data_IF_054905605475
#
_entry.id   IF_054905605475
#
_cell.length_a   1.000
_cell.length_b   1.000
_cell.length_c   1.000
_cell.angle_alpha   90.00
_cell.angle_beta   90.00
_cell.angle_gamma   90.00
#
_symmetry.space_group_name_H-M   'P 1'
#
loop_
_entity.id
_entity.type
_entity.pdbx_description
1 polymer ?
#
# COMPACT_ATOMS: atom_id res chain seq x y z
N UNK A 1 26.62 -1.12 -10.68
CA UNK A 1 25.33 -0.66 -11.03
C UNK A 1 25.62 0.51 -11.57
N UNK A 2 25.38 1.16 -12.82
CA UNK A 2 25.61 2.41 -13.50
C UNK A 2 24.41 3.15 -12.66
N UNK A 3 25.33 4.66 -12.42
CA UNK A 3 24.08 5.67 -11.80
C UNK A 3 23.52 5.89 -13.00
N UNK A 4 21.95 5.89 -12.03
CA UNK A 4 20.55 6.67 -12.72
C UNK A 4 20.77 7.96 -13.48
N UNK A 5 20.82 7.84 -14.65
CA UNK A 5 21.05 8.97 -15.43
C UNK A 5 19.88 9.79 -14.56
N UNK A 6 20.52 11.40 -14.86
CA UNK A 6 18.92 12.26 -13.96
C UNK A 6 18.16 12.43 -14.79
N UNK A 7 16.84 12.73 -14.40
CA UNK A 7 15.35 12.61 -14.69
C UNK A 7 16.10 14.25 -16.29
N UNK A 8 15.71 14.36 -17.20
CA UNK A 8 16.47 15.24 -18.33
C UNK A 8 15.33 16.67 -17.01
N UNK A 9 16.29 17.91 -17.41
CA UNK A 9 16.20 19.25 -17.35
C UNK A 9 14.87 19.82 -17.92
N UNK A 10 14.49 20.90 -17.06
CA UNK A 10 13.23 21.49 -17.34
C UNK A 10 12.60 21.47 -18.95
N UNK A 11 13.63 21.58 -19.61
CA UNK A 11 13.55 21.46 -21.08
C UNK A 11 13.18 20.01 -22.33
N UNK A 12 13.02 19.21 -20.95
CA UNK A 12 12.64 17.77 -21.61
C UNK A 12 11.02 17.75 -22.37
N UNK A 13 10.40 16.95 -22.75
CA UNK A 13 9.17 16.82 -23.58
C UNK A 13 9.04 16.07 -22.65
N UNK A 14 7.00 16.34 -21.75
CA UNK A 14 6.50 15.66 -21.54
C UNK A 14 6.39 13.82 -21.76
N UNK A 15 6.82 13.56 -22.89
CA UNK A 15 7.42 12.60 -23.57
C UNK A 15 8.32 11.87 -22.79
N UNK A 16 9.43 12.71 -22.89
CA UNK A 16 10.49 12.14 -22.50
C UNK A 16 10.44 11.79 -20.59
N UNK A 17 10.02 12.73 -19.74
CA UNK A 17 9.94 12.57 -18.73
C UNK A 17 8.52 11.18 -18.41
N UNK A 18 7.49 11.30 -18.96
CA UNK A 18 6.67 9.83 -18.84
C UNK A 18 7.41 8.70 -19.39
N UNK A 19 8.05 8.40 -20.05
CA UNK A 19 9.17 7.54 -20.76
C UNK A 19 10.07 7.35 -20.00
N UNK A 20 10.82 7.84 -19.16
CA UNK A 20 11.72 7.75 -17.42
C UNK A 20 11.04 6.69 -16.85
N UNK A 21 9.52 7.41 -16.38
CA UNK A 21 9.14 7.35 -15.02
C UNK A 21 8.61 5.91 -15.68
N UNK A 22 7.96 5.27 -17.01
CA UNK A 22 7.56 3.96 -17.04
C UNK A 22 8.28 2.75 -16.70
N UNK A 23 10.01 3.08 -17.74
CA UNK A 23 10.82 2.42 -17.97
C UNK A 23 11.96 2.26 -16.89
N UNK A 24 12.19 3.00 -15.87
CA UNK A 24 12.61 3.07 -14.34
C UNK A 24 11.98 3.11 -13.32
N UNK A 25 11.10 3.44 -13.30
CA UNK A 25 9.79 3.01 -12.08
C UNK A 25 8.76 2.66 -12.35
N UNK A 26 8.28 2.10 -13.24
CA UNK A 26 7.27 1.46 -13.71
C UNK A 26 5.53 2.29 -13.46
N UNK A 27 5.77 3.61 -13.59
CA UNK A 27 5.05 4.49 -13.24
C UNK A 27 4.04 4.35 -14.67
N UNK A 28 2.98 4.48 -14.76
CA UNK A 28 2.13 4.49 -16.10
C UNK A 28 1.03 5.60 -15.66
N UNK A 29 0.63 5.72 -17.24
CA UNK A 29 -0.49 7.06 -17.05
C UNK A 29 -1.79 6.72 -15.77
N UNK A 30 -1.50 5.29 -14.99
CA UNK A 30 -2.58 5.13 -14.27
C UNK A 30 -1.66 5.10 -12.52
N UNK A 31 -0.64 5.47 -12.85
CA UNK A 31 0.15 5.80 -11.46
C UNK A 31 0.71 4.42 -11.46
N UNK A 32 0.42 3.73 -10.02
CA UNK A 32 1.68 2.47 -9.68
C UNK A 32 0.75 1.58 -10.57
N UNK A 33 -0.54 1.54 -11.32
CA UNK A 33 -1.01 0.43 -11.70
C UNK A 33 -0.69 0.35 -12.98
N UNK A 34 -0.59 -0.82 -13.80
CA UNK A 34 0.04 -1.47 -14.69
C UNK A 34 -1.15 -0.63 -15.70
N UNK A 35 -0.66 -0.64 -16.81
CA UNK A 35 0.08 -0.18 -18.28
C UNK A 35 -1.71 -1.03 -18.84
N UNK A 36 -1.68 -2.42 -19.01
CA UNK A 36 -2.73 -3.18 -19.20
C UNK A 36 -3.29 -3.79 -18.44
N UNK A 37 -4.45 -3.82 -18.28
CA UNK A 37 -5.37 -4.65 -17.44
C UNK A 37 -4.86 -6.01 -16.69
N UNK A 38 -4.46 -6.03 -15.67
CA UNK A 38 -4.32 -7.72 -14.84
C UNK A 38 -4.81 -8.73 -15.48
N UNK A 39 -4.00 -9.94 -15.94
CA UNK A 39 -4.24 -10.74 -16.03
C UNK A 39 -5.37 -11.73 -15.85
N UNK A 40 -6.41 -11.57 -16.21
CA UNK A 40 -8.04 -12.59 -15.74
C UNK A 40 -7.00 -14.03 -15.29
N UNK A 41 -6.63 -14.93 -15.94
CA UNK A 41 -5.57 -16.01 -15.69
C UNK A 41 -4.31 -16.40 -16.41
N UNK A 42 -3.83 -17.25 -16.24
CA UNK A 42 -2.36 -17.48 -16.44
C UNK A 42 -2.89 -18.25 -18.05
N UNK A 43 -2.09 -17.97 -18.97
CA UNK A 43 -2.71 -18.80 -20.32
C UNK A 43 -1.87 -19.83 -20.34
N UNK A 44 -0.73 -20.04 -20.05
CA UNK A 44 -0.51 -21.83 -19.82
C UNK A 44 -1.08 -22.51 -19.02
N UNK A 45 -1.78 -23.90 -19.37
CA UNK A 45 -2.81 -24.83 -18.75
C UNK A 45 -1.81 -25.45 -17.52
N UNK A 46 -0.99 -25.52 -18.08
CA UNK A 46 -0.30 -25.97 -16.91
C UNK A 46 -0.12 -25.44 -15.55
N UNK A 47 -0.77 -24.08 -15.59
CA UNK A 47 -1.41 -23.48 -14.34
C UNK A 47 -2.63 -23.47 -14.17
N UNK A 48 -3.18 -24.27 -14.71
CA UNK A 48 -4.98 -24.53 -14.61
C UNK A 48 -5.13 -24.88 -13.22
N UNK A 49 -4.37 -25.79 -12.53
CA UNK A 49 -4.47 -26.03 -10.91
C UNK A 49 -4.92 -24.96 -9.88
N UNK A 50 -3.86 -24.05 -10.36
CA UNK A 50 -3.70 -22.84 -9.12
C UNK A 50 -5.00 -21.93 -9.58
N UNK A 51 -5.01 -21.97 -10.99
CA UNK A 51 -6.41 -21.20 -11.18
C UNK A 51 -7.81 -21.93 -10.94
N UNK A 52 -8.14 -22.86 -11.07
CA UNK A 52 -9.21 -23.83 -10.69
C UNK A 52 -9.66 -23.65 -9.03
N UNK A 53 -8.88 -23.54 -8.00
CA UNK A 53 -8.89 -23.44 -6.89
C UNK A 53 -9.00 -21.56 -6.13
N UNK A 54 -8.32 -20.71 -7.11
CA UNK A 54 -8.58 -19.35 -6.84
C UNK A 54 -9.90 -18.63 -7.56
N UNK A 55 -10.45 -19.69 -8.57
CA UNK A 55 -11.61 -19.18 -9.09
C UNK A 55 -13.03 -19.24 -8.33
N UNK A 56 -12.69 -20.39 -7.58
CA UNK A 56 -13.46 -20.76 -6.80
C UNK A 56 -13.52 -20.93 -4.82
N UNK A 57 -12.30 -19.77 -4.65
CA UNK A 57 -11.67 -20.03 -3.52
C UNK A 57 -12.96 -19.43 -2.20
N UNK A 58 -13.60 -18.35 -2.48
CA UNK A 58 -14.56 -18.20 -1.36
C UNK A 58 -15.73 -19.00 -1.32
N UNK A 59 -16.26 -20.37 -1.84
CA UNK A 59 -16.91 -21.27 -1.79
C UNK A 59 -15.76 -22.60 -1.17
N UNK A 60 -14.79 -22.19 -1.50
CA UNK A 60 -13.90 -23.73 -0.98
C UNK A 60 -13.95 -23.21 0.71
N UNK A 61 -13.45 -21.62 0.93
CA UNK A 61 -13.31 -21.25 2.32
C UNK A 61 -14.80 -21.62 3.00
N UNK A 62 -16.23 -20.85 2.70
CA UNK A 62 -17.43 -21.08 3.13
C UNK A 62 -17.51 -22.56 3.83
N UNK A 63 -17.07 -23.62 2.51
CA UNK A 63 -17.14 -24.93 2.83
C UNK A 63 -16.12 -25.96 3.75
N UNK A 64 -15.32 -25.14 3.78
CA UNK A 64 -13.96 -25.48 4.86
C UNK A 64 -12.89 -26.50 3.93
N UNK A 65 -13.02 -26.55 2.50
CA UNK A 65 -12.75 -27.30 1.43
C UNK A 65 -10.68 -26.96 1.80
N UNK A 66 -10.76 -25.88 1.20
CA UNK A 66 -9.71 -25.16 0.69
C UNK A 66 -8.31 -25.97 1.28
N UNK A 67 -8.30 -26.53 2.49
CA UNK A 67 -6.82 -26.81 2.82
C UNK A 67 -6.85 -28.55 2.10
N UNK A 68 -7.75 -29.23 2.11
CA UNK A 68 -7.93 -29.98 1.50
C UNK A 68 -7.53 -30.58 0.05
N UNK A 69 -8.42 -29.25 -0.83
CA UNK A 69 -8.24 -29.19 -2.58
C UNK A 69 -6.41 -28.59 -2.51
N UNK A 70 -5.73 -27.73 -1.83
CA UNK A 70 -4.23 -27.14 -2.05
C UNK A 70 -3.81 -28.29 -1.20
N UNK A 71 -3.66 -29.31 -0.51
CA UNK A 71 -2.54 -30.14 -0.33
C UNK A 71 -2.74 -31.30 -1.27
N UNK A 72 -3.40 -31.52 -2.07
CA UNK A 72 -3.40 -32.37 -3.32
C UNK A 72 -3.10 -31.62 -4.37
N UNK A 73 -2.76 -30.25 -4.37
CA UNK A 73 -1.97 -30.17 -5.59
C UNK A 73 -0.70 -30.49 -5.50
N UNK A 74 0.04 -30.52 -7.11
CA UNK A 74 1.87 -30.69 -7.36
C UNK A 74 2.37 -29.61 -6.99
N UNK A 75 3.36 -29.33 -6.84
CA UNK A 75 4.25 -28.87 -6.92
C UNK A 75 4.40 -28.04 -8.13
N UNK A 76 3.78 -26.98 -8.76
CA UNK A 76 4.49 -26.80 -9.74
C UNK A 76 5.73 -25.65 -10.10
N UNK A 77 6.53 -26.29 -11.03
CA UNK A 77 7.63 -24.78 -11.45
C UNK A 77 6.73 -23.56 -11.84
N UNK A 78 7.31 -22.28 -11.54
CA UNK A 78 7.84 -20.89 -12.53
C UNK A 78 8.03 -20.90 -13.79
N UNK A 79 9.12 -21.81 -14.07
CA UNK A 79 9.76 -21.53 -15.39
C UNK A 79 8.83 -22.14 -16.48
N UNK A 80 7.70 -21.69 -16.58
CA UNK A 80 6.92 -21.71 -17.78
C UNK A 80 6.21 -19.89 -17.94
N UNK A 81 6.48 -19.35 -16.93
CA UNK A 81 5.92 -18.46 -16.39
C UNK A 81 6.65 -17.16 -17.81
N UNK A 82 6.26 -17.12 -18.74
CA UNK A 82 7.20 -16.10 -19.92
C UNK A 82 6.99 -14.85 -20.09
N UNK A 83 5.93 -13.93 -19.28
CA UNK A 83 5.85 -12.74 -18.96
C UNK A 83 5.89 -11.72 -17.67
N UNK A 84 6.03 -10.71 -17.18
CA UNK A 84 6.09 -10.23 -16.26
C UNK A 84 4.54 -9.53 -15.65
N UNK A 85 3.83 -9.86 -16.63
CA UNK A 85 2.20 -9.99 -16.00
C UNK A 85 1.94 -11.59 -15.71
N UNK A 86 2.47 -12.27 -16.50
CA UNK A 86 2.47 -13.42 -15.62
C UNK A 86 2.80 -13.86 -14.31
N UNK A 87 4.21 -13.63 -14.05
CA UNK A 87 4.54 -13.62 -12.72
C UNK A 87 3.91 -13.02 -11.74
N UNK A 88 3.44 -11.64 -12.20
CA UNK A 88 2.40 -10.61 -11.26
C UNK A 88 1.03 -11.68 -10.96
N UNK A 89 0.13 -12.19 -12.32
CA UNK A 89 -0.91 -12.94 -12.23
C UNK A 89 -0.56 -14.15 -10.94
N UNK A 90 0.67 -14.88 -11.39
CA UNK A 90 1.31 -16.04 -10.47
C UNK A 90 1.15 -15.68 -8.71
N UNK A 91 1.37 -14.28 -8.63
CA UNK A 91 1.82 -13.72 -7.39
C UNK A 91 0.53 -13.31 -6.29
N UNK A 92 -0.42 -12.59 -7.76
CA UNK A 92 -1.78 -12.50 -7.16
C UNK A 92 -2.37 -14.19 -6.46
N UNK A 93 -2.09 -15.13 -7.23
CA UNK A 93 -3.06 -16.88 -7.59
C UNK A 93 -2.48 -16.92 -5.93
N UNK A 94 -1.22 -17.07 -5.77
CA UNK A 94 -0.22 -17.92 -4.84
C UNK A 94 -0.89 -16.65 -3.56
N UNK A 95 -0.48 -15.75 -3.79
CA UNK A 95 -0.82 -14.82 -2.00
C UNK A 95 -2.35 -14.48 -1.65
N UNK A 96 -4.03 -14.94 -2.47
CA UNK A 96 -4.63 -15.46 -1.86
C UNK A 96 -5.06 -16.75 -1.22
N UNK A 97 -3.72 -17.66 -2.05
CA UNK A 97 -4.16 -18.98 -1.81
C UNK A 97 -3.68 -18.97 -0.05
N UNK A 98 -2.27 -18.48 -0.34
CA UNK A 98 -1.53 -18.29 0.94
C UNK A 98 -2.60 -17.87 1.76
N UNK A 99 -2.86 -16.83 2.03
CA UNK A 99 -3.86 -16.05 2.88
C UNK A 99 -4.95 -16.97 3.30
N UNK A 100 -5.80 -17.25 2.26
CA UNK A 100 -6.89 -18.47 2.13
C UNK A 100 -6.42 -19.82 3.12
N UNK A 101 -5.51 -20.37 2.66
CA UNK A 101 -4.56 -21.59 3.63
C UNK A 101 -4.66 -21.33 5.09
N UNK A 102 -3.75 -20.22 5.66
CA UNK A 102 -3.36 -19.79 6.52
C UNK A 102 -4.98 -19.53 7.76
N UNK A 103 -5.80 -18.62 7.04
CA UNK A 103 -6.52 -17.72 8.00
C UNK A 103 -8.04 -18.34 7.32
N UNK A 104 -8.31 -19.48 6.67
CA UNK A 104 -9.40 -20.13 5.96
C UNK A 104 -10.22 -20.94 6.74
N UNK A 105 -9.40 -21.61 8.06
CA UNK A 105 -10.09 -22.26 8.81
C UNK A 105 -10.56 -22.12 10.12
N UNK A 106 -10.84 -22.81 11.12
CA UNK A 106 -11.57 -22.40 12.48
C UNK A 106 -10.40 -21.87 13.27
N UNK A 107 -9.23 -22.59 12.76
CA UNK A 107 -7.43 -21.91 13.31
C UNK A 107 -7.14 -21.64 12.48
N UNK A 108 -5.96 -20.68 12.64
CA UNK A 108 -4.81 -20.34 11.85
C UNK A 108 -3.92 -21.80 11.54
N UNK A 109 -3.52 -21.63 10.23
CA UNK A 109 -2.56 -22.70 10.07
C UNK A 109 -0.49 -22.44 10.36
N UNK A 110 -0.42 -23.20 10.92
CA UNK A 110 1.17 -22.50 11.03
C UNK A 110 2.10 -22.81 10.52
N UNK A 111 1.38 -24.03 9.56
CA UNK A 111 2.52 -24.36 8.08
C UNK A 111 1.85 -24.03 6.94
N UNK A 112 2.36 -23.96 6.16
CA UNK A 112 2.26 -23.30 4.30
C UNK A 112 2.87 -24.65 3.76
N UNK A 113 1.99 -25.24 3.01
CA UNK A 113 2.45 -26.62 2.39
C UNK A 113 3.10 -26.55 1.12
N UNK A 114 3.54 -27.20 0.46
CA UNK A 114 4.86 -27.17 -0.56
C UNK A 114 4.22 -26.50 -1.80
N UNK A 115 3.01 -27.21 -2.65
CA UNK A 115 2.53 -26.80 -3.41
C UNK A 115 1.88 -25.56 -3.33
N UNK A 116 2.24 -24.62 -2.33
CA UNK A 116 2.08 -23.04 -2.60
C UNK A 116 3.58 -22.02 -1.94
N UNK A 117 3.99 -22.60 -1.14
CA UNK A 117 5.10 -22.77 -0.56
C UNK A 117 6.46 -22.36 -1.86
N UNK A 118 6.67 -23.49 -2.14
CA UNK A 118 7.95 -23.63 -3.29
C UNK A 118 7.59 -22.25 -4.68
N UNK A 119 6.70 -22.62 -5.41
CA UNK A 119 6.04 -21.50 -6.37
C UNK A 119 6.66 -19.95 -5.63
N UNK A 120 5.80 -19.55 -4.69
CA UNK A 120 5.50 -18.54 -4.54
C UNK A 120 6.94 -17.43 -4.05
N UNK A 121 7.91 -19.02 -3.12
CA UNK A 121 8.89 -18.59 -2.97
C UNK A 121 9.55 -17.83 -4.21
N UNK A 122 9.68 -18.28 -5.47
CA UNK A 122 10.54 -18.43 -6.93
C UNK A 122 9.45 -16.72 -7.34
N UNK A 123 8.72 -16.77 -7.32
CA UNK A 123 7.49 -15.62 -7.20
C UNK A 123 7.72 -14.32 -6.88
N UNK A 124 8.05 -14.28 -5.58
CA UNK A 124 8.76 -13.44 -4.84
C UNK A 124 10.12 -12.88 -5.01
N UNK A 125 10.97 -13.62 -4.69
CA UNK A 125 12.30 -13.49 -5.28
C UNK A 125 11.85 -12.96 -6.73
N UNK A 126 11.25 -13.38 -7.84
CA UNK A 126 11.66 -12.63 -9.23
C UNK A 126 11.06 -11.27 -8.86
N UNK A 127 9.85 -10.78 -8.43
CA UNK A 127 9.00 -9.62 -7.89
C UNK A 127 9.42 -8.70 -7.17
N UNK A 128 10.62 -9.21 -6.31
CA UNK A 128 11.50 -8.44 -5.04
C UNK A 128 10.64 -8.27 -3.99
N UNK A 129 9.10 -8.92 -4.20
CA UNK A 129 8.21 -9.01 -3.00
C UNK A 129 8.52 -9.57 -2.03
N UNK A 130 7.93 -10.09 -0.90
CA UNK A 130 7.79 -10.63 0.23
C UNK A 130 6.82 -12.11 0.23
N UNK A 131 7.38 -13.10 0.32
CA UNK A 131 5.88 -14.03 -0.09
C UNK A 131 4.57 -14.07 0.52
N UNK A 132 4.11 -13.39 0.38
CA UNK A 132 2.49 -12.95 1.24
C UNK A 132 1.89 -12.11 0.68
N UNK A 133 0.25 -11.98 0.62
CA UNK A 133 -0.47 -11.26 -0.21
C UNK A 133 -0.17 -9.74 0.81
N UNK A 134 0.84 -9.05 -0.64
CA UNK A 134 0.93 -7.69 0.13
C UNK A 134 -0.09 -6.39 -0.72
N UNK A 135 -0.13 -5.24 -0.34
CA UNK A 135 -1.00 -4.65 -0.88
C UNK A 135 -0.84 -4.52 -2.95
N UNK A 136 0.21 -4.86 -3.15
CA UNK A 136 0.31 -5.18 -5.05
C UNK A 136 -0.44 -6.40 -5.66
N UNK A 137 -0.60 -7.54 -4.59
CA UNK A 137 -1.28 -8.33 -4.95
C UNK A 137 -2.84 -7.97 -4.52
N UNK A 138 -3.90 -7.54 -3.79
CA UNK A 138 -5.01 -7.40 -3.31
C UNK A 138 -5.47 -6.18 -4.12
N UNK A 139 -4.73 -5.38 -4.27
CA UNK A 139 -4.57 -3.81 -5.76
C UNK A 139 -4.80 -3.76 -6.99
N UNK A 140 -3.60 -3.41 -7.00
CA UNK A 140 -2.90 -3.24 -7.93
C UNK A 140 -2.53 -4.22 -8.90
N UNK A 141 -2.75 -5.47 -8.64
CA UNK A 141 -2.67 -6.56 -10.03
C UNK A 141 -4.44 -6.96 -9.89
N UNK A 142 -5.26 -6.55 -8.98
CA UNK A 142 -6.20 -7.49 -8.90
C UNK A 142 -7.53 -7.11 -9.17
N UNK A 143 -7.29 -6.24 -10.56
CA UNK A 143 -8.87 -5.58 -10.85
C UNK A 143 -9.00 -5.99 -12.40
N UNK A 144 -10.24 -5.55 -12.47
CA UNK A 144 -10.44 -5.65 -14.14
C UNK A 144 -11.75 -4.41 -13.82
N UNK A 145 -11.73 -3.46 -15.26
CA UNK A 145 -12.40 -2.70 -15.60
C UNK A 145 -13.17 -3.37 -16.61
N UNK A 146 -14.37 -2.53 -16.88
CA UNK A 146 -15.76 -2.74 -17.58
C UNK A 146 -15.28 -2.83 -19.31
N UNK A 147 -14.30 -2.14 -19.76
CA UNK A 147 -13.83 -1.80 -20.78
C UNK A 147 -12.03 -1.66 -20.90
N UNK A 148 -11.65 -1.92 -21.78
CA UNK A 148 -9.99 -1.49 -21.53
C UNK A 148 -9.42 0.17 -21.55
N UNK A 149 -10.51 0.77 -22.17
CA UNK A 149 -10.61 2.34 -21.89
C UNK A 149 -10.93 2.58 -21.36
N UNK A 150 -11.69 2.63 -20.15
CA UNK A 150 -12.56 2.94 -19.15
C UNK A 150 -11.20 3.43 -18.47
N UNK A 151 -11.78 4.77 -17.33
CA UNK A 151 -11.13 5.59 -16.77
C UNK A 151 -10.94 5.05 -15.43
N UNK A 152 -9.96 4.62 -15.02
CA UNK A 152 -9.79 3.65 -13.48
C UNK A 152 -10.11 4.26 -12.53
N UNK A 153 -10.00 5.61 -12.71
CA UNK A 153 -10.82 6.64 -11.58
C UNK A 153 -12.12 6.68 -11.18
N UNK A 154 -12.69 6.14 -12.23
CA UNK A 154 -14.35 5.20 -12.25
C UNK A 154 -14.44 4.53 -11.68
N UNK A 155 -14.61 4.44 -10.23
CA UNK A 155 -15.38 3.45 -9.49
C UNK A 155 -16.14 2.35 -9.40
N UNK A 156 -16.90 2.92 -10.27
CA UNK A 156 -18.52 2.00 -10.94
C UNK A 156 -17.64 1.18 -11.75
N UNK A 157 -16.75 1.83 -12.57
CA UNK A 157 -16.42 0.77 -14.11
C UNK A 157 -15.39 -0.59 -13.32
N UNK A 158 -15.46 -0.42 -12.13
CA UNK A 158 -14.09 -1.53 -11.70
C UNK A 158 -14.48 -2.92 -10.86
N UNK A 159 -14.28 -3.96 -11.12
CA UNK A 159 -14.46 -4.86 -10.12
C UNK A 159 -12.59 -5.71 -9.83
N UNK A 160 -12.77 -6.73 -8.73
CA UNK A 160 -11.97 -7.17 -8.20
C UNK A 160 -12.31 -8.25 -9.25
N UNK A 161 -10.50 -8.92 -9.22
CA UNK A 161 -10.44 -10.48 -10.02
C UNK A 161 -10.66 -11.51 -9.31
N UNK A 162 -10.55 -11.26 -7.98
CA UNK A 162 -10.08 -12.38 -6.52
C UNK A 162 -10.79 -11.56 -5.23
N UNK A 163 -11.74 -12.14 -4.40
CA UNK A 163 -11.51 -11.78 -3.19
C UNK A 163 -11.90 -13.14 -2.51
N UNK A 164 -11.84 -13.28 -0.88
CA UNK A 164 -11.91 -14.11 -0.02
C UNK A 164 -13.67 -14.58 0.40
N UNK A 165 -14.03 -13.83 0.06
CA UNK A 165 -14.99 -13.72 1.12
C UNK A 165 -16.14 -13.65 -0.21
N UNK A 166 -16.04 -13.66 -1.39
CA UNK A 166 -17.17 -13.47 -2.23
C UNK A 166 -18.01 -12.45 -2.39
N UNK A 167 -17.84 -11.11 -1.52
CA UNK A 167 -18.51 -10.22 -1.04
C UNK A 167 -18.48 -9.15 -2.25
N UNK A 168 -19.60 -8.28 -2.42
CA UNK A 168 -19.63 -6.55 -3.35
C UNK A 168 -18.42 -5.98 -2.36
N UNK A 169 -18.56 -6.10 -0.75
CA UNK A 169 -18.16 -5.49 -0.02
C UNK A 169 -16.64 -5.10 0.19
N UNK A 170 -15.88 -6.75 0.10
CA UNK A 170 -14.89 -7.11 -0.33
C UNK A 170 -14.38 -6.14 -1.71
N UNK A 171 -14.79 -6.61 -2.72
CA UNK A 171 -14.66 -5.99 -4.52
C UNK A 171 -14.14 -4.39 -3.97
N UNK A 172 -15.21 -3.74 -3.35
CA UNK A 172 -15.43 -2.18 -3.21
C UNK A 172 -14.42 -2.06 -2.60
N UNK A 173 -14.12 -2.22 -1.75
CA UNK A 173 -12.87 -2.29 -0.91
C UNK A 173 -11.87 -1.93 -1.08
N UNK A 174 -11.08 -3.14 -2.17
CA UNK A 174 -10.28 -3.22 -2.99
C UNK A 174 -10.27 -1.85 -4.30
N UNK A 175 -11.33 -1.76 -4.64
CA UNK A 175 -11.61 -0.87 -5.71
C UNK A 175 -11.56 0.46 -5.42
N UNK A 176 -11.97 1.00 -4.06
CA UNK A 176 -11.88 2.59 -4.16
C UNK A 176 -9.97 2.48 -3.96
N UNK A 177 -9.48 1.95 -3.54
CA UNK A 177 -7.98 1.88 -3.59
C UNK A 177 -7.26 2.16 -5.25
N UNK A 178 -7.95 0.94 -5.77
CA UNK A 178 -7.60 1.21 -7.49
C UNK A 178 -7.82 2.40 -7.97
N UNK A 179 -9.61 3.18 -7.53
CA UNK A 179 -9.39 4.21 -7.74
C UNK A 179 -8.83 5.35 -7.25
N UNK A 180 -8.25 5.30 -6.11
CA UNK A 180 -7.15 5.88 -5.80
C UNK A 180 -5.78 6.06 -6.57
N UNK A 181 -5.55 5.14 -6.83
CA UNK A 181 -3.87 4.98 -7.43
C UNK A 181 -4.07 5.66 -8.52
N UNK A 182 -5.22 5.28 -9.50
CA UNK A 182 -5.29 5.71 -11.04
C UNK A 182 -5.61 7.01 -10.99
N UNK A 183 -6.20 7.43 -10.02
CA UNK A 183 -6.64 9.37 -9.68
C UNK A 183 -5.01 10.03 -9.82
N UNK A 184 -4.26 9.66 -9.04
CA UNK A 184 -2.71 9.65 -8.88
C UNK A 184 -1.74 9.46 -10.12
N UNK A 185 -2.39 8.73 -11.13
CA UNK A 185 -1.84 9.05 -12.38
C UNK A 185 -1.21 10.38 -12.99
N UNK A 186 -2.17 11.40 -13.62
CA UNK A 186 -1.71 12.47 -13.93
C UNK A 186 -0.77 13.56 -12.84
N UNK A 187 -0.66 13.17 -11.69
CA UNK A 187 -0.14 14.34 -10.75
C UNK A 187 1.16 13.66 -10.66
N UNK A 188 1.75 12.65 -10.66
CA UNK A 188 3.54 12.02 -10.19
C UNK A 188 4.28 12.90 -11.55
N UNK A 189 3.98 12.87 -12.57
CA UNK A 189 5.05 13.94 -13.35
C UNK A 189 4.87 15.73 -12.99
N UNK A 190 3.85 16.37 -12.61
CA UNK A 190 3.66 17.71 -11.63
C UNK A 190 4.29 17.48 -10.26
N UNK A 191 4.14 16.57 -9.70
CA UNK A 191 4.35 16.18 -8.78
C UNK A 191 6.43 16.50 -8.54
N UNK A 192 7.09 16.13 -9.39
CA UNK A 192 8.56 15.76 -10.29
C UNK A 192 8.57 17.30 -10.58
N UNK A 193 7.55 17.88 -11.28
CA UNK A 193 7.83 19.22 -11.74
C UNK A 193 7.39 20.31 -10.84
N UNK A 194 7.48 20.44 -10.11
CA UNK A 194 6.88 21.45 -8.83
C UNK A 194 8.72 21.60 -7.75
N UNK A 195 8.94 19.85 -7.94
CA UNK A 195 10.09 19.92 -7.09
C UNK A 195 11.29 20.56 -8.34
N UNK A 196 11.42 20.17 -9.41
CA UNK A 196 12.29 20.69 -10.18
C UNK A 196 12.11 22.56 -10.45
N UNK A 197 10.83 22.98 -9.80
CA UNK A 197 10.63 24.35 -10.53
C UNK A 197 11.12 25.09 -9.50
N UNK A 198 11.03 24.67 -8.32
CA UNK A 198 11.29 24.78 -6.89
C UNK A 198 13.21 25.01 -7.32
N UNK A 199 13.75 23.80 -7.14
CA UNK A 199 14.95 23.89 -7.22
C UNK A 199 15.30 25.21 -8.29
N UNK A 200 14.63 25.85 -9.32
CA UNK A 200 15.42 26.68 -10.58
C UNK A 200 14.53 27.83 -9.97
N UNK A 201 14.23 27.66 -8.88
CA UNK A 201 13.24 29.27 -8.61
C UNK A 201 12.15 29.52 -9.46
N UNK A 202 11.81 28.91 -9.96
CA UNK A 202 10.87 29.08 -10.82
C UNK A 202 9.54 29.14 -9.78
N UNK A 203 9.16 29.81 -9.16
CA UNK A 203 7.65 29.83 -8.10
C UNK A 203 7.06 30.11 -8.78
N UNK A 204 6.39 30.77 -9.67
CA UNK A 204 5.02 30.55 -10.65
C UNK A 204 5.03 29.40 -10.80
N UNK A 205 5.94 28.23 -11.45
CA UNK A 205 5.69 26.84 -12.00
C UNK A 205 5.03 26.15 -10.96
N UNK A 206 6.23 26.56 -9.81
CA UNK A 206 6.06 25.74 -8.57
C UNK A 206 4.64 25.98 -7.89
N UNK A 207 4.01 27.23 -7.65
CA UNK A 207 2.76 27.59 -7.08
C UNK A 207 1.98 26.79 -7.57
N UNK A 208 1.94 26.72 -9.14
CA UNK A 208 0.85 25.77 -9.96
C UNK A 208 0.49 25.02 -9.79
N UNK A 209 1.84 23.56 -10.31
CA UNK A 209 1.79 22.63 -9.77
C UNK A 209 1.36 22.02 -8.10
N UNK A 210 1.59 22.75 -7.39
CA UNK A 210 1.37 22.41 -6.14
C UNK A 210 -0.11 23.02 -6.07
N UNK A 211 -0.83 23.67 -6.72
CA UNK A 211 -2.27 23.57 -6.90
C UNK A 211 -2.90 22.65 -7.22
N UNK A 212 -2.37 22.27 -8.33
CA UNK A 212 -2.77 20.71 -9.26
C UNK A 212 -2.74 19.51 -7.88
N UNK A 213 -1.46 19.66 -7.33
CA UNK A 213 -1.25 18.86 -6.62
C UNK A 213 -2.01 18.57 -4.91
N UNK A 214 -3.06 19.53 -4.74
CA UNK A 214 -4.01 20.19 -3.47
C UNK A 214 -5.61 19.35 -4.64
N UNK A 215 -5.15 19.73 -5.48
CA UNK A 215 -6.72 19.50 -6.43
C UNK A 215 -6.45 17.80 -6.20
N UNK A 216 -5.73 17.57 -6.89
CA UNK A 216 -5.58 15.84 -6.67
C UNK A 216 -6.05 15.12 -5.12
N UNK A 217 -5.31 15.48 -4.08
CA UNK A 217 -5.77 15.51 -2.84
C UNK A 217 -7.15 15.24 -2.33
N UNK A 218 -7.81 16.52 -3.08
CA UNK A 218 -9.19 16.58 -2.50
C UNK A 218 -10.25 15.99 -3.60
N UNK A 219 -9.68 15.59 -4.62
CA UNK A 219 -10.26 14.34 -5.43
C UNK A 219 -9.97 12.46 -4.79
N UNK A 220 -9.25 12.38 -4.49
CA UNK A 220 -8.45 11.15 -3.28
C UNK A 220 -9.38 11.28 -2.23
N UNK A 221 -9.97 12.22 -1.75
CA UNK A 221 -10.33 12.26 -0.26
C UNK A 221 -11.92 12.18 -0.75
N UNK A 222 -12.70 12.38 -1.75
CA UNK A 222 -14.01 12.03 -2.43
C UNK A 222 -14.01 10.56 -2.63
N UNK A 223 -13.01 10.11 -3.35
CA UNK A 223 -12.87 8.78 -4.08
C UNK A 223 -12.87 7.93 -2.15
N UNK A 224 -12.00 8.29 -1.43
CA UNK A 224 -12.08 7.77 -0.04
C UNK A 224 -13.65 7.55 0.67
N UNK A 225 -14.48 8.72 0.22
CA UNK A 225 -15.52 8.40 1.17
C UNK A 225 -16.40 7.53 0.48
N UNK A 226 -16.27 7.65 -0.44
CA UNK A 226 -17.25 6.34 -1.30
C UNK A 226 -17.32 4.91 -0.75
N UNK A 227 -16.39 5.07 0.11
CA UNK A 227 -16.10 3.63 0.88
C UNK A 227 -17.61 2.94 1.79
N UNK A 228 -18.20 3.89 1.93
CA UNK A 228 -19.38 3.60 2.70
C UNK A 228 -20.51 3.07 2.03
N UNK A 229 -20.52 3.16 0.71
CA UNK A 229 -21.87 3.20 -0.29
C UNK A 229 -21.76 1.63 -0.68
N UNK A 230 -20.81 0.37 -0.64
CA UNK A 230 -20.80 -0.67 -0.94
C UNK A 230 -20.11 -1.80 0.17
N UNK A 231 -19.78 -0.89 0.97
CA UNK A 231 -18.55 -1.64 1.93
C UNK A 231 -19.24 -1.61 3.77
N UNK A 232 -20.02 -2.86 3.94
CA UNK A 232 -20.59 -2.46 5.36
C UNK A 232 -19.16 -2.44 6.44
N UNK A 233 -19.51 -1.96 7.28
CA UNK A 233 -18.33 -2.00 8.65
C UNK A 233 -17.95 -3.54 9.26
N UNK A 234 -18.98 -4.36 9.45
CA UNK A 234 -19.37 -5.07 10.24
C UNK A 234 -18.73 -6.96 9.57
N UNK A 235 -19.31 -6.16 7.67
CA UNK A 235 -18.73 -7.60 6.83
C UNK A 235 -17.31 -7.23 6.80
N UNK A 236 -16.93 -5.97 6.36
CA UNK A 236 -15.34 -5.46 6.53
C UNK A 236 -15.04 -6.44 8.25
N UNK A 237 -15.42 -5.98 9.28
CA UNK A 237 -14.52 -6.38 10.38
C UNK A 237 -14.10 -7.64 10.97
N UNK A 238 -15.13 -8.10 10.19
CA UNK A 238 -15.48 -9.85 10.40
C UNK A 238 -15.52 -10.65 9.40
N UNK A 239 -15.90 -10.35 8.45
CA UNK A 239 -15.30 -11.38 6.72
C UNK A 239 -13.93 -11.02 6.41
N UNK A 240 -14.09 -9.76 6.35
CA UNK A 240 -13.07 -9.61 5.00
C UNK A 240 -11.35 -9.06 5.84
N UNK A 241 -11.12 -8.43 6.93
CA UNK A 241 -10.22 -8.29 7.61
C UNK A 241 -9.36 -9.36 8.03
N UNK A 242 -9.78 -10.39 8.16
CA UNK A 242 -9.37 -11.76 8.89
C UNK A 242 -8.03 -11.73 7.78
N UNK A 243 -8.56 -11.93 6.66
CA UNK A 243 -8.05 -12.71 5.70
C UNK A 243 -6.47 -11.79 5.11
N UNK A 244 -6.78 -10.70 5.70
CA UNK A 244 -6.09 -9.41 5.43
C UNK A 244 -4.68 -9.18 6.13
N UNK A 245 -4.69 -10.02 7.15
CA UNK A 245 -3.54 -10.15 8.23
C UNK A 245 -2.53 -10.52 7.72
N UNK A 246 -1.35 -10.29 8.17
CA UNK A 246 0.11 -11.11 8.14
C UNK A 246 0.55 -11.51 9.52
N UNK A 247 1.22 -12.62 9.52
CA UNK A 247 1.96 -13.80 10.74
C UNK A 247 2.46 -12.82 11.10
N UNK A 248 2.82 -11.51 10.99
CA UNK A 248 3.64 -11.27 12.08
C UNK A 248 2.91 -10.38 13.07
N UNK A 249 3.68 -10.83 14.81
CA UNK A 249 2.98 -10.53 16.10
C UNK A 249 1.36 -10.75 16.07
N UNK A 250 1.51 -11.64 15.70
CA UNK A 250 -0.11 -12.67 15.79
C UNK A 250 -0.25 -13.81 16.39
N UNK A 251 0.65 -14.04 17.78
CA UNK A 251 0.71 -15.13 18.75
C UNK A 251 -0.56 -15.09 19.33
N UNK A 252 -1.47 -13.70 19.46
CA UNK A 252 -2.78 -14.68 20.20
C UNK A 252 -3.67 -15.35 19.01
N UNK A 253 -3.59 -14.98 17.59
CA UNK A 253 -4.03 -16.07 16.54
C UNK A 253 -3.26 -17.59 16.62
N UNK A 254 -2.51 -17.88 17.48
CA UNK A 254 -1.63 -19.38 17.35
C UNK A 254 -0.69 -19.28 16.57
N UNK A 255 0.11 -17.94 15.81
CA UNK A 255 1.08 -18.04 15.06
C UNK A 255 2.16 -17.24 15.83
N UNK A 256 2.60 -17.58 16.82
CA UNK A 256 3.83 -17.57 18.14
C UNK A 256 5.61 -17.19 17.09
N UNK A 257 5.42 -18.01 16.04
CA UNK A 257 6.67 -17.88 15.48
C UNK A 257 6.54 -17.58 14.69
N UNK A 258 5.05 -17.61 13.70
CA UNK A 258 4.71 -16.89 12.64
C UNK A 258 3.94 -18.00 12.18
N UNK A 259 4.65 -18.09 10.41
CA UNK A 259 4.04 -18.85 9.26
C UNK A 259 5.45 -20.04 9.10
N UNK A 260 5.27 -21.57 9.34
CA UNK A 260 6.58 -22.04 8.53
C UNK A 260 6.13 -22.65 7.02
N UNK A 261 7.35 -22.33 6.27
CA UNK A 261 7.32 -21.80 5.05
C UNK A 261 7.97 -23.67 4.47
N UNK A 262 6.84 -24.61 4.26
CA UNK A 262 7.62 -25.72 4.24
C UNK A 262 7.78 -26.07 2.77
N UNK A 263 9.43 -26.44 2.45
CA UNK A 263 10.02 -26.47 0.81
C UNK A 263 9.55 -28.37 0.37
N UNK A 264 9.13 -28.97 1.22
CA UNK A 264 8.40 -30.01 1.34
C UNK A 264 10.11 -31.75 1.42
N UNK A 265 11.06 -30.70 1.03
CA UNK A 265 12.34 -32.35 1.19
C UNK A 265 13.09 -32.37 2.66
N UNK A 266 12.71 -33.07 3.04
CA UNK A 266 13.51 -33.78 4.39
C UNK A 266 13.23 -32.56 5.74
N UNK A 267 12.18 -31.99 5.72
CA UNK A 267 12.25 -30.55 6.84
C UNK A 267 12.22 -29.32 6.22
N UNK A 268 12.89 -29.29 4.82
CA UNK A 268 13.44 -28.10 4.50
C UNK A 268 12.24 -27.22 4.87
N UNK A 269 12.50 -25.65 5.28
CA UNK A 269 11.65 -24.79 5.40
C UNK A 269 12.11 -24.31 6.39
N UNK A 270 11.50 -22.74 6.60
CA UNK A 270 11.83 -21.64 7.64
C UNK A 270 10.26 -20.95 8.09
N UNK A 271 10.49 -20.20 9.19
CA UNK A 271 9.63 -19.71 9.75
C UNK A 271 9.60 -18.21 9.92
N UNK A 272 8.49 -17.57 9.20
CA UNK A 272 8.57 -16.22 8.65
C UNK A 272 7.83 -15.65 9.41
N UNK A 273 7.45 -14.18 9.91
CA UNK A 273 6.72 -13.50 9.95
C UNK A 273 6.98 -11.85 8.80
N UNK A 274 5.62 -12.01 8.26
CA UNK A 274 5.09 -11.13 7.16
C UNK A 274 4.01 -10.27 7.77
N UNK A 275 4.10 -8.28 7.69
CA UNK A 275 2.88 -8.00 7.83
C UNK A 275 1.85 -8.38 6.35
N UNK A 276 0.41 -8.10 6.49
CA UNK A 276 -0.31 -8.44 6.01
C UNK A 276 -0.34 -7.34 4.97
N UNK A 277 -1.14 -7.31 3.74
CA UNK A 277 -1.56 -6.05 3.02
C UNK A 277 -2.07 -5.10 3.50
N UNK A 278 -2.07 -3.88 3.47
CA UNK A 278 -2.18 -2.76 4.13
C UNK A 278 -2.18 -1.61 3.32
N UNK A 279 -2.95 -0.45 2.89
CA UNK A 279 -2.80 0.83 2.64
C UNK A 279 -1.48 1.88 2.96
N UNK A 280 -0.90 1.37 3.63
CA UNK A 280 0.78 1.92 3.83
C UNK A 280 1.63 1.62 3.08
N UNK A 281 1.06 0.65 2.09
CA UNK A 281 2.15 0.03 0.99
C UNK A 281 2.07 0.83 0.29
N UNK A 282 0.75 1.68 -0.07
CA UNK A 282 0.84 2.43 -1.67
C UNK A 282 1.95 3.55 -1.63
N UNK A 283 2.71 3.16 -2.51
CA UNK A 283 3.60 4.11 -3.19
C UNK A 283 3.39 5.81 -3.47
N UNK A 284 2.21 5.60 -3.98
CA UNK A 284 1.01 7.08 -3.62
C UNK A 284 0.92 7.71 -3.11
N UNK A 285 0.64 7.32 -1.87
CA UNK A 285 0.63 8.28 -0.88
C UNK A 285 1.75 8.35 0.13
N UNK A 286 2.80 7.45 -0.25
CA UNK A 286 4.67 7.89 0.39
C UNK A 286 4.78 8.89 -0.57
N UNK A 287 4.58 8.66 -2.08
CA UNK A 287 5.63 9.96 -3.08
C UNK A 287 4.75 11.04 -2.54
N UNK A 288 3.45 11.61 -2.02
CA UNK A 288 2.68 12.62 -1.69
C UNK A 288 3.62 13.02 -0.24
N UNK A 289 4.27 12.04 0.65
CA UNK A 289 5.08 12.77 2.17
C UNK A 289 6.21 13.24 1.75
N UNK A 290 6.60 12.44 0.73
CA UNK A 290 7.91 12.64 -0.15
C UNK A 290 7.99 13.93 -0.54
N UNK A 291 7.50 14.33 -1.38
CA UNK A 291 7.57 15.55 -2.19
C UNK A 291 6.96 16.79 -1.32
N UNK A 292 6.25 16.31 -0.59
CA UNK A 292 5.95 17.49 0.40
C UNK A 292 6.53 18.05 1.56
N UNK A 293 7.46 16.96 1.86
CA UNK A 293 8.59 16.63 3.14
C UNK A 293 7.93 16.54 4.03
N UNK A 294 7.06 15.59 4.34
CA UNK A 294 6.81 15.53 5.60
C UNK A 294 7.65 13.99 6.33
N UNK A 295 7.72 14.78 7.62
CA UNK A 295 8.70 13.64 8.31
C UNK A 295 8.05 13.03 9.00
N UNK A 296 8.54 10.98 9.23
CA UNK A 296 7.38 10.14 9.53
C UNK A 296 8.70 10.04 10.67
N UNK A 297 7.97 10.41 12.19
CA UNK A 297 9.30 9.48 12.88
C UNK A 297 8.78 8.07 13.55
N UNK A 298 9.71 7.51 14.19
CA UNK A 298 9.79 6.39 14.97
C UNK A 298 8.70 5.96 16.01
N UNK A 299 7.70 5.25 16.17
CA UNK A 299 6.92 5.66 17.12
C UNK A 299 7.45 5.36 18.47
N UNK A 300 7.36 5.75 19.79
CA UNK A 300 7.84 5.52 21.25
C UNK A 300 9.33 6.00 21.59
N UNK A 301 10.16 7.40 21.07
CA UNK A 301 10.16 8.47 21.90
C UNK A 301 9.72 9.14 21.80
N UNK A 302 8.13 9.93 22.33
CA UNK A 302 8.24 11.25 23.23
C UNK A 302 9.00 11.04 24.43
N UNK A 303 10.33 11.46 24.51
CA UNK A 303 11.36 12.56 25.31
C UNK A 303 12.29 12.59 25.07
N UNK A 304 12.76 14.30 25.38
CA UNK A 304 13.68 14.88 24.40
C UNK A 304 15.00 14.70 25.08
N UNK A 305 14.78 13.73 25.93
CA UNK A 305 16.34 14.22 27.23
C UNK A 305 16.93 12.25 26.91
N UNK A 306 16.56 11.66 25.79
CA UNK A 306 17.74 10.17 25.56
C UNK A 306 18.82 10.44 24.06
N UNK A 307 19.97 11.19 24.52
CA UNK A 307 20.72 11.17 23.68
C UNK A 307 21.29 9.52 23.57
N UNK A 308 21.05 8.90 23.59
CA UNK A 308 21.47 7.31 23.42
C UNK A 308 21.75 7.24 21.87
N UNK A 309 23.10 7.14 21.64
CA UNK A 309 23.16 6.54 19.91
C UNK A 309 22.70 5.38 19.33
N UNK A 310 21.59 4.18 19.90
CA UNK A 310 20.45 3.37 19.89
C UNK A 310 20.66 3.07 18.66
N UNK A 311 20.40 2.48 17.93
CA UNK A 311 19.92 2.18 16.21
C UNK A 311 18.69 2.56 15.88
N UNK A 312 18.56 3.65 15.68
CA UNK A 312 17.08 4.63 14.57
C UNK A 312 16.44 3.35 14.50
N UNK A 313 15.73 3.32 14.97
CA UNK A 313 14.43 2.49 14.76
C UNK A 313 13.98 3.10 13.60
N UNK A 314 14.02 2.18 12.25
CA UNK A 314 13.34 2.21 11.19
C UNK A 314 11.54 2.70 11.03
N UNK A 315 11.29 4.03 10.56
CA UNK A 315 9.75 4.10 10.63
C UNK A 315 9.20 3.30 10.07
N UNK A 316 7.89 2.80 10.35
CA UNK A 316 6.97 1.98 9.50
C UNK A 316 6.71 2.49 8.70
N UNK A 317 7.09 3.24 7.67
CA UNK A 317 7.09 4.04 6.62
C UNK A 317 8.04 3.26 5.81
N UNK A 318 8.75 3.32 6.26
CA UNK A 318 9.86 3.14 5.49
C UNK A 318 10.26 1.24 5.42
N UNK A 319 9.98 0.66 6.60
CA UNK A 319 9.87 -0.71 6.76
C UNK A 319 8.90 -1.30 5.63
N UNK A 320 7.71 -0.79 5.60
CA UNK A 320 6.77 -1.43 4.84
C UNK A 320 7.10 -1.08 3.26
N UNK A 321 8.14 -0.07 2.79
CA UNK A 321 8.29 -0.21 0.97
C UNK A 321 9.04 -1.39 0.41
N UNK A 322 9.47 -2.22 1.71
CA UNK A 322 9.80 -3.69 1.47
C UNK A 322 8.72 -4.20 0.44
N UNK A 323 7.79 -3.97 1.14
CA UNK A 323 6.30 -4.70 0.72
C UNK A 323 5.83 -4.51 -1.21
N UNK A 324 6.39 -3.00 -1.52
CA UNK A 324 5.91 -2.38 -2.53
C UNK A 324 7.05 -2.85 -3.63
N UNK A 325 6.02 -3.25 -4.90
CA UNK A 325 7.10 -3.73 -6.31
C UNK A 325 8.28 -2.57 -5.86
N UNK A 326 9.57 -3.25 -6.72
CA UNK A 326 10.38 -2.93 -6.63
C UNK A 326 11.04 -1.36 -7.54
N UNK A 327 10.46 -1.61 -8.57
CA UNK A 327 10.55 -0.14 -9.84
C UNK A 327 9.74 0.74 -8.72
N UNK A 328 8.67 0.68 -7.99
CA UNK A 328 7.76 1.92 -7.38
C UNK A 328 8.56 2.31 -5.97
N UNK A 329 9.07 1.32 -4.95
CA UNK A 329 10.64 1.75 -4.52
C UNK A 329 11.30 2.83 -4.50
N UNK A 330 12.06 2.13 -5.70
CA UNK A 330 12.88 2.93 -6.63
C UNK A 330 12.84 4.42 -6.64
N UNK A 331 11.36 4.77 -6.93
CA UNK A 331 10.95 6.19 -7.29
C UNK A 331 11.14 6.86 -6.09
N UNK A 332 10.57 6.09 -4.85
CA UNK A 332 10.71 6.72 -3.77
C UNK A 332 11.76 7.21 -2.98
N UNK A 333 12.63 6.19 -2.96
CA UNK A 333 14.35 6.44 -2.75
C UNK A 333 15.14 6.95 -3.80
N UNK A 334 14.62 7.54 -5.16
CA UNK A 334 15.37 8.63 -6.00
C UNK A 334 14.46 10.05 -5.67
N UNK A 335 13.13 10.32 -5.37
CA UNK A 335 12.78 11.27 -4.78
C UNK A 335 13.30 11.97 -3.75
N UNK A 336 13.32 10.99 -2.20
CA UNK A 336 14.25 11.13 -1.40
C UNK A 336 15.86 11.49 -1.63
N UNK A 337 16.51 10.98 -2.19
CA UNK A 337 17.95 11.20 -2.83
C UNK A 337 17.91 12.48 -2.97
N UNK A 338 17.08 12.97 -4.47
CA UNK A 338 17.49 13.80 -4.98
C UNK A 338 16.90 15.53 -4.66
N UNK A 339 16.07 15.29 -3.94
CA UNK A 339 14.67 16.37 -3.19
C UNK A 339 15.14 15.91 -1.63
N UNK A 340 15.60 15.93 -1.06
CA UNK A 340 15.69 16.08 0.36
C UNK A 340 14.82 16.81 0.98
N UNK A 341 14.13 16.82 1.86
CA UNK A 341 13.07 17.42 2.42
C UNK A 341 12.32 18.13 1.85
N UNK A 342 11.66 17.46 0.36
CA UNK A 342 10.88 17.81 -0.83
C UNK A 342 10.77 19.01 -0.78
N UNK A 343 9.51 19.89 -1.46
CA UNK A 343 8.92 21.15 -1.53
C UNK A 343 8.73 22.01 0.20
N UNK A 344 9.11 21.66 1.50
CA UNK A 344 8.90 22.36 2.18
C UNK A 344 10.57 22.44 2.70
N UNK A 345 11.26 21.75 2.10
CA UNK A 345 12.87 22.73 2.32
C UNK A 345 12.99 23.87 1.33
N UNK A 346 12.44 23.56 0.60
CA UNK A 346 12.38 24.61 -0.77
C UNK A 346 12.16 25.82 -0.49
N UNK A 347 10.61 25.36 -0.21
CA UNK A 347 10.24 27.06 0.61
C UNK A 347 10.60 27.49 1.99
N UNK A 348 11.14 26.89 2.97
CA UNK A 348 11.99 27.06 3.93
C UNK A 348 13.03 27.83 3.93
N UNK A 349 14.12 27.49 2.34
CA UNK A 349 15.07 28.21 2.38
C UNK A 349 14.75 29.27 1.68
N UNK A 350 13.54 29.65 0.98
CA UNK A 350 12.93 30.90 0.38
C UNK A 350 12.65 32.14 1.40
N UNK A 351 12.72 31.69 2.71
CA UNK A 351 12.10 32.34 3.86
C UNK A 351 13.01 33.09 4.67
N UNK A 352 14.12 32.16 4.42
CA UNK A 352 15.46 32.82 5.56
C UNK A 352 16.44 33.53 4.49
N UNK A 353 16.37 33.31 2.79
CA UNK A 353 16.69 34.21 1.54
C UNK A 353 16.32 35.57 1.83
N UNK A 354 17.12 36.68 1.62
CA UNK A 354 16.78 38.08 1.56
C UNK A 354 15.98 38.05 0.23
N UNK A 355 14.66 39.12 0.08
CA UNK A 355 14.12 39.24 -1.10
C UNK A 355 15.12 40.12 -2.17
N UNK A 356 14.93 39.81 -3.52
CA UNK A 356 15.12 40.75 -4.39
C UNK A 356 13.94 41.49 -4.29
N UNK A 357 14.22 42.74 -4.65
CA UNK A 357 13.02 44.01 -4.99
C UNK A 357 12.23 43.19 -5.97
N UNK A 358 10.56 43.08 -5.96
CA UNK A 358 9.78 42.21 -6.74
C UNK A 358 8.81 40.74 -6.71
N UNK A 359 10.02 40.11 -5.80
CA UNK A 359 9.26 38.63 -5.54
C UNK A 359 9.08 38.58 -4.49
N UNK A 360 7.84 39.40 -3.51
CA UNK A 360 7.84 38.79 -2.06
C UNK A 360 6.12 38.35 -2.55
N UNK A 361 5.46 38.66 -3.42
CA UNK A 361 4.09 38.53 -4.01
C UNK A 361 4.41 37.03 -4.32
N UNK A 362 5.29 36.47 -5.01
CA UNK A 362 5.18 34.97 -5.80
C UNK A 362 5.35 34.57 -4.38
N UNK A 363 6.56 34.53 -3.84
CA UNK A 363 6.86 33.70 -2.15
C UNK A 363 5.86 33.82 -1.30
N UNK A 364 5.17 34.88 -1.27
CA UNK A 364 3.60 34.57 -0.39
C UNK A 364 2.30 33.50 -0.93
N UNK A 365 2.40 33.97 -2.53
CA UNK A 365 1.78 32.27 -2.60
C UNK A 365 2.23 31.15 -2.76
N UNK A 366 3.13 31.37 -3.41
CA UNK A 366 4.07 29.68 -2.90
C UNK A 366 3.30 29.28 -1.54
N UNK A 367 4.14 29.55 -0.58
CA UNK A 367 3.97 29.60 0.64
C UNK A 367 2.49 29.20 1.06
N UNK A 368 1.67 30.08 0.80
CA UNK A 368 0.36 29.75 0.90
C UNK A 368 -0.46 28.12 0.03
N UNK A 369 0.18 28.35 -1.45
CA UNK A 369 -0.16 27.44 -1.73
C UNK A 369 0.29 25.55 -1.16
N UNK A 370 1.45 25.98 -1.02
CA UNK A 370 1.92 24.90 0.05
C UNK A 370 1.34 24.77 1.73
N UNK A 371 1.20 25.50 2.26
CA UNK A 371 0.38 25.13 3.32
C UNK A 371 -0.95 24.93 3.45
N UNK A 372 -1.59 25.03 2.20
CA UNK A 372 -3.21 24.86 1.40
C UNK A 372 -3.10 23.10 1.35
N UNK A 373 -2.06 22.76 0.82
CA UNK A 373 -1.64 21.16 0.12
C UNK A 373 -1.10 20.05 1.14
N UNK A 374 -0.33 20.70 2.30
CA UNK A 374 -0.24 20.26 3.87
C UNK A 374 -1.06 19.70 4.22
N UNK A 375 -2.31 20.99 4.26
CA UNK A 375 -3.45 20.99 5.11
C UNK A 375 -4.19 19.99 4.53
N UNK A 376 -4.88 20.10 2.63
CA UNK A 376 -5.32 19.22 1.87
C UNK A 376 -5.30 17.71 2.38
N UNK A 377 -3.41 17.75 2.93
CA UNK A 377 -3.12 15.87 2.62
C UNK A 377 -3.37 15.64 4.32
N UNK A 378 -3.45 16.64 5.19
CA UNK A 378 -3.67 16.24 6.75
C UNK A 378 -5.34 15.79 6.68
N UNK A 379 -6.14 16.58 6.09
CA UNK A 379 -7.85 16.53 6.01
C UNK A 379 -7.99 15.23 5.59
N UNK A 380 -7.12 14.42 4.18
CA UNK A 380 -6.93 13.38 3.91
C UNK A 380 -7.16 12.13 4.75
N UNK A 381 -5.95 12.25 5.49
CA UNK A 381 -5.76 11.38 6.39
C UNK A 381 -6.80 11.36 7.96
N UNK A 382 -7.11 12.71 8.13
CA UNK A 382 -7.95 12.72 8.87
C UNK A 382 -9.94 12.00 8.62
N UNK A 383 -10.26 11.97 7.20
CA UNK A 383 -11.13 11.17 7.01
C UNK A 383 -10.55 9.92 6.78
N UNK A 384 -9.52 9.28 6.22
CA UNK A 384 -9.07 7.86 6.58
C UNK A 384 -8.98 7.63 7.80
N UNK A 385 -8.76 7.92 9.20
CA UNK A 385 -9.46 8.08 11.23
C UNK A 385 -10.56 7.89 11.27
N UNK A 386 -11.16 8.52 10.64
CA UNK A 386 -12.83 8.54 10.66
C UNK A 386 -13.33 6.79 9.88
N UNK A 387 -12.65 6.98 8.74
CA UNK A 387 -13.38 5.14 8.71
C UNK A 387 -12.38 4.41 9.16
N UNK A 388 -11.24 4.23 9.88
CA UNK A 388 -10.96 3.50 10.80
C UNK A 388 -11.58 3.10 12.29
N UNK A 389 -12.09 4.27 12.52
CA UNK A 389 -12.62 4.22 13.80
C UNK A 389 -14.63 3.55 13.52
N UNK A 390 -14.64 4.12 12.06
CA UNK A 390 -15.98 3.04 11.78
C UNK A 390 -15.90 2.01 10.88
N UNK A 391 -14.96 1.62 10.61
CA UNK A 391 -14.68 0.07 10.77
C UNK A 391 -13.56 -0.71 11.07
N UNK A 392 -13.31 -0.50 12.05
CA UNK A 392 -12.77 -1.17 12.85
C UNK A 392 -12.21 -0.87 14.57
N UNK A 393 -12.68 0.58 14.69
CA UNK A 393 -12.91 0.39 16.64
C UNK A 393 -14.45 0.50 17.00
N UNK A 394 -15.62 0.69 15.79
CA UNK A 394 -17.27 0.58 16.30
C UNK A 394 -16.85 -0.59 16.29
N UNK A 395 -16.83 -1.27 15.24
CA UNK A 395 -17.13 -3.25 15.41
C UNK A 395 -16.21 -3.65 16.21
N UNK A 396 -15.24 -3.54 16.86
CA UNK A 396 -14.41 -4.38 17.59
C UNK A 396 -14.78 -4.31 19.25
N UNK A 397 -15.52 -3.19 19.44
CA UNK A 397 -16.34 -3.15 20.85
C UNK A 397 -17.66 -3.96 20.71
N UNK A 398 -18.16 -4.25 19.61
CA UNK A 398 -19.33 -5.42 19.40
C UNK A 398 -18.96 -6.81 20.05
N UNK A 399 -20.00 -7.22 21.10
CA UNK A 399 -19.76 -8.56 20.95
C UNK A 399 -20.35 -9.47 19.93
N UNK A 400 -19.42 -10.06 19.71
CA UNK A 400 -19.62 -11.21 18.54
C UNK A 400 -20.65 -12.34 19.24
N UNK A 401 -21.36 -12.44 18.72
CA UNK A 401 -22.26 -13.62 19.25
C UNK A 401 -22.21 -15.15 18.55
N UNK A 402 -21.44 -14.82 17.50
CA UNK A 402 -21.04 -16.03 16.60
C UNK A 402 -20.11 -17.00 17.53
N UNK A 403 -19.82 -17.94 17.51
CA UNK A 403 -19.13 -19.51 18.11
C UNK A 403 -18.46 -19.50 17.29
N UNK A 404 -17.30 -18.87 17.44
CA UNK A 404 -15.88 -19.60 16.55
C UNK A 404 -15.18 -18.37 17.22
N UNK A 405 -13.27 -19.27 17.20
CA UNK A 405 -12.25 -18.33 17.85
C UNK A 405 -12.28 -16.66 16.52
N UNK A 406 -12.67 -15.87 16.88
CA UNK A 406 -12.90 -14.42 16.02
C UNK A 406 -10.93 -13.95 15.82
N UNK A 407 -11.03 -14.70 15.16
CA UNK A 407 -9.71 -14.65 13.95
C UNK A 407 -9.43 -12.38 14.14
N UNK A 408 -10.73 -12.26 13.54
CA UNK A 408 -10.57 -10.94 13.79
C UNK A 408 -10.31 -9.81 14.77
N UNK A 409 -10.54 -10.39 15.65
CA UNK A 409 -10.28 -10.16 17.26
C UNK A 409 -8.89 -10.01 17.73
N UNK A 410 -8.47 -12.04 17.05
CA UNK A 410 -6.94 -11.94 17.81
C UNK A 410 -5.94 -11.16 16.84
N UNK A 411 -6.44 -10.81 15.33
CA UNK A 411 -6.10 -9.71 14.83
C UNK A 411 -5.81 -8.33 15.01
N UNK A 412 -6.38 -8.15 16.18
CA UNK A 412 -7.07 -6.59 15.97
C UNK A 412 -6.59 -6.33 17.67
N UNK A 413 -5.78 -7.47 18.14
CA UNK A 413 -5.19 -6.90 19.70
C UNK A 413 -3.84 -7.39 20.24
N UNK A 414 -3.09 -6.39 20.28
CA UNK A 414 -2.26 -6.96 20.50
C UNK A 414 -2.13 -7.72 22.05
N UNK A 415 -1.16 -8.92 21.92
CA UNK A 415 -0.52 -9.80 23.15
C UNK A 415 -0.08 -9.03 23.80
N UNK A 416 -0.68 -8.67 25.32
CA UNK A 416 -0.08 -7.94 26.42
C UNK A 416 -1.58 -7.18 27.21
N UNK A 417 -1.68 -7.20 28.35
CA UNK A 417 -2.73 -7.10 29.24
C UNK A 417 -3.42 -5.57 29.49
N UNK A 418 -3.67 -4.93 28.40
CA UNK A 418 -4.42 -3.99 28.15
C UNK A 418 -5.11 -3.75 27.39
N UNK A 419 -6.63 -3.89 27.40
CA UNK A 419 -8.06 -3.81 26.47
C UNK A 419 -7.94 -3.06 25.69
N UNK A 420 -7.13 -2.47 24.98
CA UNK A 420 -7.44 -0.89 24.32
C UNK A 420 -6.50 -0.97 23.22
N UNK A 421 -5.45 -1.72 22.63
CA UNK A 421 -4.57 -1.81 22.00
C UNK A 421 -5.14 -2.38 20.14
N UNK A 422 -5.44 -1.31 19.78
CA UNK A 422 -6.01 -2.34 18.42
C UNK A 422 -4.90 -2.05 17.51
N UNK A 423 -4.43 -3.59 16.37
CA UNK A 423 -3.46 -3.24 15.30
C UNK A 423 -4.08 -3.16 14.25
N UNK A 424 -3.14 -2.47 13.28
CA UNK A 424 -3.55 -2.66 12.06
C UNK A 424 -2.95 -4.05 11.37
N UNK A 425 -3.30 -4.20 10.40
CA UNK A 425 -3.44 -5.63 9.40
C UNK A 425 -1.92 -5.60 8.97
N UNK A 426 -1.26 -4.40 8.89
CA UNK A 426 0.64 -4.32 9.11
C UNK A 426 1.22 -4.47 10.47
N UNK A 427 0.27 -5.00 11.77
CA UNK A 427 0.70 -5.07 13.20
C UNK A 427 0.88 -4.12 13.90
N UNK A 428 1.20 -2.65 13.36
CA UNK A 428 0.69 -1.15 14.31
C UNK A 428 0.35 -0.68 15.09
N UNK A 429 0.02 -0.18 16.46
CA UNK A 429 -0.85 0.32 16.84
C UNK A 429 -1.97 1.21 16.58
N UNK A 430 -2.63 1.15 15.84
CA UNK A 430 -3.73 1.57 14.63
C UNK A 430 -4.01 3.38 14.78
N UNK A 431 -4.28 3.77 16.16
CA UNK A 431 -5.14 4.96 16.28
C UNK A 431 -3.91 6.19 16.74
N UNK A 432 -2.96 5.41 17.45
CA UNK A 432 -1.79 6.34 18.17
C UNK A 432 -0.72 6.70 16.49
N UNK A 433 -0.55 5.80 15.61
CA UNK A 433 0.02 5.46 14.49
C UNK A 433 -0.72 6.64 13.23
N UNK A 434 -1.54 6.51 13.40
CA UNK A 434 -2.70 7.41 12.12
C UNK A 434 -2.39 8.87 12.83
N UNK A 435 -2.96 9.23 14.04
CA UNK A 435 -2.92 10.24 14.23
C UNK A 435 -1.31 10.83 14.48
N UNK A 436 -0.75 10.21 14.83
CA UNK A 436 0.87 10.86 14.47
C UNK A 436 1.21 11.21 12.98
N UNK A 437 0.34 10.54 12.72
CA UNK A 437 1.47 10.64 10.99
C UNK A 437 0.60 12.16 10.41
N UNK A 438 -1.07 12.07 10.94
CA UNK A 438 -1.64 13.42 10.66
C UNK A 438 -0.85 14.25 11.25
N UNK A 439 -0.55 14.34 12.60
CA UNK A 439 -0.32 15.62 13.10
C UNK A 439 1.24 16.04 12.51
N UNK A 440 1.90 15.08 12.12
CA UNK A 440 3.16 15.17 11.38
C UNK A 440 3.06 16.07 10.13
N UNK A 441 1.86 15.61 9.28
CA UNK A 441 1.49 16.07 7.90
C UNK A 441 0.89 17.56 8.34
N UNK A 442 0.02 17.96 9.77
CA UNK A 442 0.06 19.38 9.81
C UNK A 442 1.16 20.35 10.23
N UNK A 443 2.29 19.60 10.94
CA UNK A 443 4.00 20.04 11.30
C UNK A 443 3.92 20.63 10.07
N UNK A 444 4.06 20.05 8.89
CA UNK A 444 4.85 19.77 7.53
C UNK A 444 4.54 21.19 6.75
N UNK A 445 3.51 21.76 6.95
CA UNK A 445 3.16 23.39 6.36
C UNK A 445 3.05 24.44 7.63
N UNK A 446 3.77 24.11 9.00
CA UNK A 446 4.15 25.45 9.86
C UNK A 446 5.65 26.00 9.93
N UNK A 447 5.56 26.96 9.19
CA UNK A 447 6.73 27.83 9.50
C UNK A 447 6.83 28.92 10.77
N UNK A 448 5.97 28.71 11.55
CA UNK A 448 6.29 29.70 12.64
C UNK A 448 7.17 29.58 13.60
N UNK A 449 8.21 28.78 13.44
CA UNK A 449 9.04 28.68 14.34
C UNK A 449 10.90 29.14 13.85
#
# INVERSE_FOLDING_TARGET
MSPCEPLPATKANHSDVSRVLSDDFGVTSNAFLPEQQPLSRLPDQYYAPWETIVSSLSSHIQQQTLRQEVDRLPVLSTDRLASEAEWRRAYVVLGFLTHAYVWGGDVASEILPPPITVPLLSVSRHLSLPPVATYAAVNLWNFSSVSPTSDLADLDSLTALHTFTGTQDESWFYMVSVAMEAQGGPIIPVMLSALSALQHHDLPAATEAINEITSCIHKLGILLDRMDERCDPEVFYHQIRPFLAGSKNMAGAGLANGVFYDEGQDGKGEWRQYRGGSNGQSSLIQLFDLVLGVEHVAQGNASPDSYSREKKMESFHREVRGYMPEPHRRLLEFVEGRYPGGLRKGVEDLLVTPSTEGNDGERRELREAFTTATKALAEFRNKHLQIVTRYIVIPSRKENKAKGSNLATASSRLAGDDDKKLTGTGGTALLPFLKQSRDETFRAGDFSR
#
